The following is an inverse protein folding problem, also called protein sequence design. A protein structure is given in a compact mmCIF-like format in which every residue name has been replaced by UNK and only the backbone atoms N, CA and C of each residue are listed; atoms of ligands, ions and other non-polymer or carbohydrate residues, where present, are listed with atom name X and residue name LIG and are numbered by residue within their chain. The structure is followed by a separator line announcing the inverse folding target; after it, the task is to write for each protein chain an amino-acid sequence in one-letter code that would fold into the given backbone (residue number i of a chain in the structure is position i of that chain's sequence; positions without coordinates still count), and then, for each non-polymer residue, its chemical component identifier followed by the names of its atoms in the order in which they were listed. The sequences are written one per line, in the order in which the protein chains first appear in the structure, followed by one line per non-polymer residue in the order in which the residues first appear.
data_IF_714618514038
#
_entry.id   IF_714618514038
#
_cell.length_a   1.000
_cell.length_b   1.000
_cell.length_c   1.000
_cell.angle_alpha   90.00
_cell.angle_beta   90.00
_cell.angle_gamma   90.00
#
_symmetry.space_group_name_H-M   'P 1'
#
loop_
_entity.id
_entity.type
_entity.pdbx_description
1 polymer ?
#
# COMPACT_ATOMS: atom_id res chain seq x y z
N UNK A 1 8.95 18.39 7.38
CA UNK A 1 8.19 18.55 8.77
C UNK A 1 7.02 18.13 8.49
N UNK A 2 6.75 16.75 7.46
CA UNK A 2 5.13 16.65 7.28
C UNK A 2 4.89 15.28 7.59
N UNK A 3 6.01 14.61 7.86
CA UNK A 3 6.10 12.99 7.95
C UNK A 3 5.77 12.12 9.02
N UNK A 4 5.42 12.66 10.21
CA UNK A 4 4.76 11.88 11.14
C UNK A 4 3.18 12.42 11.17
N UNK A 5 2.57 13.14 10.21
CA UNK A 5 1.00 13.48 10.03
C UNK A 5 0.21 12.34 9.24
N UNK A 6 1.47 11.52 8.71
CA UNK A 6 0.80 10.22 7.59
C UNK A 6 1.12 8.77 8.56
N UNK A 7 1.64 9.26 9.78
CA UNK A 7 0.83 7.93 9.91
C UNK A 7 0.13 7.80 11.78
N UNK A 8 -0.60 6.90 11.83
CA UNK A 8 -1.96 6.56 12.71
C UNK A 8 -1.16 6.34 14.35
N UNK A 9 -0.39 6.31 15.05
CA UNK A 9 0.30 5.96 16.17
C UNK A 9 -0.97 5.69 17.27
N UNK A 10 -0.69 4.46 17.80
CA UNK A 10 -1.65 4.20 18.99
C UNK A 10 -1.22 5.19 19.95
N UNK A 11 -2.78 5.75 20.69
CA UNK A 11 -2.43 6.99 21.73
C UNK A 11 -2.62 6.30 22.90
N UNK A 12 -3.66 5.48 23.42
CA UNK A 12 -3.64 4.41 24.50
C UNK A 12 -3.68 2.91 24.68
N UNK A 13 -3.71 2.03 25.70
CA UNK A 13 -4.58 0.58 25.72
C UNK A 13 -4.88 0.34 27.01
N UNK A 14 -5.85 0.09 26.83
CA UNK A 14 -6.66 -0.85 28.30
C UNK A 14 -6.41 -2.39 28.08
N UNK A 15 -5.84 -2.54 29.35
CA UNK A 15 -5.35 -4.15 29.62
C UNK A 15 -5.61 -4.42 30.94
N UNK A 16 -6.36 -3.76 31.45
CA UNK A 16 -7.38 -4.06 32.80
C UNK A 16 -7.63 -5.56 32.98
N UNK A 17 -7.33 -5.83 34.04
CA UNK A 17 -7.69 -8.42 34.68
C UNK A 17 -8.85 -8.40 34.63
N UNK A 18 -9.44 -9.01 33.66
CA UNK A 18 -10.65 -9.62 33.27
C UNK A 18 -11.42 -8.65 32.75
N UNK A 19 -10.97 -8.18 31.88
CA UNK A 19 -11.09 -6.95 30.60
C UNK A 19 -10.77 -7.25 29.32
N UNK A 20 -11.80 -7.35 28.14
CA UNK A 20 -10.66 -7.49 26.99
C UNK A 20 -10.32 -6.53 26.71
N UNK A 21 -8.61 -6.71 26.63
CA UNK A 21 -8.03 -5.53 26.02
C UNK A 21 -8.05 -4.60 24.99
N UNK A 22 -7.87 -3.49 24.98
CA UNK A 22 -8.71 -2.64 24.07
C UNK A 22 -7.14 -1.30 23.14
N UNK A 23 -6.91 -1.16 22.41
CA UNK A 23 -6.12 0.01 21.82
C UNK A 23 -7.13 0.82 21.12
N UNK A 24 -6.48 2.17 21.78
CA UNK A 24 -7.13 3.47 20.97
C UNK A 24 -6.09 3.94 20.32
N UNK A 25 -7.09 4.28 18.88
CA UNK A 25 -6.43 5.29 17.83
C UNK A 25 -7.47 6.46 17.84
N UNK A 26 -6.58 7.80 17.15
CA UNK A 26 -7.28 8.97 16.65
C UNK A 26 -8.20 8.36 15.34
N UNK A 27 -9.40 9.09 16.10
CA UNK A 27 -10.04 8.81 14.72
C UNK A 27 -10.26 9.56 13.76
N UNK A 28 -10.49 8.75 12.90
CA UNK A 28 -10.49 9.17 11.16
C UNK A 28 -11.99 9.04 10.45
N UNK A 29 -12.45 10.11 10.07
CA UNK A 29 -13.81 9.86 9.57
C UNK A 29 -14.11 9.55 8.57
N UNK A 30 -12.80 8.81 7.61
CA UNK A 30 -13.06 8.52 6.75
C UNK A 30 -12.98 6.90 6.66
N UNK A 31 -12.33 6.45 8.09
CA UNK A 31 -12.25 4.82 7.91
C UNK A 31 -10.95 4.45 6.79
N UNK A 32 -10.86 3.20 7.09
CA UNK A 32 -9.36 2.51 5.80
C UNK A 32 -10.42 2.57 4.42
N UNK A 33 -8.72 3.02 4.18
CA UNK A 33 -8.73 3.55 2.64
C UNK A 33 -9.18 2.66 1.33
N UNK A 34 -8.95 1.35 1.64
CA UNK A 34 -9.70 0.43 0.79
C UNK A 34 -11.19 0.38 0.76
N UNK A 35 -11.71 0.61 1.59
CA UNK A 35 -13.21 0.40 1.91
C UNK A 35 -13.72 1.70 1.30
N UNK A 36 -12.83 2.90 1.74
CA UNK A 36 -13.22 4.56 0.89
C UNK A 36 -13.11 4.39 -0.75
N UNK A 37 -11.88 4.06 -0.86
CA UNK A 37 -11.64 3.55 -2.57
C UNK A 37 -12.81 2.68 -3.43
N UNK A 38 -13.46 1.61 -2.96
CA UNK A 38 -14.51 0.44 -3.05
C UNK A 38 -15.56 1.70 -3.11
N UNK A 39 -16.45 2.41 -2.22
CA UNK A 39 -17.27 2.98 -2.18
C UNK A 39 -17.27 3.94 -2.94
N UNK A 40 -15.98 4.79 -3.45
CA UNK A 40 -15.84 5.93 -4.31
C UNK A 40 -16.00 5.14 -5.93
N UNK A 41 -15.39 3.80 -6.10
CA UNK A 41 -15.92 3.02 -7.32
C UNK A 41 -17.21 2.93 -7.36
N UNK A 42 -17.78 2.87 -6.11
CA UNK A 42 -19.45 2.43 -6.87
C UNK A 42 -20.04 3.39 -6.90
N UNK A 43 -19.76 4.40 -6.74
CA UNK A 43 -20.43 5.56 -6.67
C UNK A 43 -19.91 6.15 -8.03
N UNK A 44 -18.85 5.92 -8.41
CA UNK A 44 -18.62 6.14 -10.40
C UNK A 44 -19.64 5.93 -10.74
N UNK A 45 -20.04 4.43 -11.24
CA UNK A 45 -21.01 3.76 -11.85
C UNK A 45 -22.43 4.67 -11.97
N UNK A 46 -23.03 5.64 -10.97
CA UNK A 46 -23.69 6.87 -11.05
C UNK A 46 -23.17 8.14 -10.77
N UNK A 47 -21.93 8.61 -11.18
CA UNK A 47 -21.48 10.07 -10.80
C UNK A 47 -20.15 9.46 -11.06
N UNK A 48 -19.86 9.94 -12.65
CA UNK A 48 -18.54 9.96 -12.77
C UNK A 48 -17.25 10.90 -12.22
N UNK A 49 -17.44 12.00 -11.09
CA UNK A 49 -16.68 12.80 -10.69
C UNK A 49 -16.17 12.62 -9.23
N UNK A 50 -16.34 11.39 -8.59
CA UNK A 50 -16.60 11.00 -7.14
C UNK A 50 -15.16 11.21 -6.80
N UNK A 51 -13.54 10.37 -7.25
CA UNK A 51 -12.77 11.16 -6.79
C UNK A 51 -11.60 11.26 -8.08
N UNK A 52 -10.81 12.59 -8.24
CA UNK A 52 -9.98 12.66 -9.17
C UNK A 52 -9.02 12.15 -9.31
N UNK A 53 -8.03 11.83 -10.18
CA UNK A 53 -6.85 11.57 -10.33
C UNK A 53 -5.75 12.44 -9.65
N UNK A 54 -6.18 13.28 -9.52
CA UNK A 54 -5.14 14.48 -8.34
C UNK A 54 -5.39 13.99 -6.72
N UNK A 55 -6.78 13.64 -6.75
CA UNK A 55 -6.72 13.34 -5.44
C UNK A 55 -5.98 11.99 -4.96
N UNK A 56 -6.29 11.03 -5.75
CA UNK A 56 -5.26 9.62 -6.30
C UNK A 56 -3.78 10.05 -5.87
N UNK A 57 -3.49 10.63 -6.29
CA UNK A 57 -1.98 11.00 -6.41
C UNK A 57 -1.55 11.55 -4.93
N UNK A 58 -2.53 12.49 -4.28
CA UNK A 58 -2.24 13.36 -3.24
C UNK A 58 -2.25 12.44 -1.95
N UNK A 59 -3.35 11.43 -2.66
CA UNK A 59 -3.30 10.11 -1.53
C UNK A 59 -1.83 9.53 -1.55
N UNK A 60 -1.44 8.76 -2.58
CA UNK A 60 -0.17 8.59 -2.75
C UNK A 60 1.04 9.04 -2.52
N UNK A 61 1.04 10.34 -2.60
CA UNK A 61 1.76 11.46 -1.69
C UNK A 61 2.22 11.34 -0.29
N UNK A 62 0.79 11.21 0.51
CA UNK A 62 0.69 11.17 1.75
C UNK A 62 1.40 9.65 2.23
N UNK A 63 0.80 8.77 1.63
CA UNK A 63 1.27 7.24 1.89
C UNK A 63 2.91 7.46 1.73
N UNK A 64 3.85 7.24 0.96
CA UNK A 64 5.12 7.92 0.45
C UNK A 64 6.00 8.37 1.47
N UNK A 65 4.95 9.75 1.96
CA UNK A 65 5.52 10.65 2.74
C UNK A 65 5.90 9.93 4.41
N UNK A 66 5.10 8.90 4.57
CA UNK A 66 4.62 8.20 5.32
C UNK A 66 5.44 6.94 5.47
N UNK A 67 5.79 6.40 4.82
CA UNK A 67 6.55 5.48 4.43
C UNK A 67 7.84 6.17 4.48
N UNK A 68 8.59 7.06 3.95
CA UNK A 68 9.38 7.85 3.73
C UNK A 68 10.19 7.83 5.07
N UNK A 69 9.41 8.58 5.94
CA UNK A 69 9.42 8.80 7.52
C UNK A 69 10.21 7.49 7.89
N UNK A 70 9.45 6.13 7.80
CA UNK A 70 9.53 5.21 8.74
C UNK A 70 11.04 4.30 8.31
N UNK A 71 10.98 4.35 7.00
CA UNK A 71 12.25 4.08 6.58
C UNK A 71 13.73 4.37 6.82
N UNK A 72 13.45 5.91 7.18
CA UNK A 72 14.62 7.10 7.54
C UNK A 72 14.82 6.23 9.11
N UNK A 73 14.13 5.58 9.55
CA UNK A 73 13.99 5.22 11.02
C UNK A 73 14.33 3.74 11.34
N UNK A 74 14.71 3.11 10.39
CA UNK A 74 14.47 1.47 10.40
C UNK A 74 13.32 0.91 10.97
N UNK A 75 12.33 1.63 10.87
CA UNK A 75 10.73 1.45 11.61
C UNK A 75 9.93 0.75 10.76
N UNK A 76 10.05 -0.80 11.16
CA UNK A 76 8.70 -1.29 10.15
C UNK A 76 7.33 -1.11 10.58
N UNK A 77 6.60 -1.34 9.63
CA UNK A 77 4.81 -1.36 10.53
C UNK A 77 5.22 -2.67 10.16
N UNK A 78 4.23 -2.86 11.98
CA UNK A 78 3.97 -4.27 11.83
C UNK A 78 2.48 -4.22 12.77
N UNK A 79 1.82 -2.94 12.46
CA UNK A 79 0.72 -3.03 13.36
C UNK A 79 -0.64 -2.95 12.28
N UNK A 80 -0.73 -4.88 12.27
CA UNK A 80 -1.43 -5.75 11.40
C UNK A 80 -2.91 -6.44 12.33
N UNK A 81 -2.62 -5.91 13.10
CA UNK A 81 -2.94 -6.73 14.49
C UNK A 81 -4.59 -7.78 14.64
N UNK A 82 -5.51 -6.55 13.83
CA UNK A 82 -7.15 -7.30 13.41
C UNK A 82 -6.85 -6.83 11.67
N UNK A 83 -5.92 -6.77 11.30
CA UNK A 83 -6.14 -6.56 9.47
C UNK A 83 -6.45 -8.36 9.26
N UNK A 84 -6.04 -9.18 9.26
CA UNK A 84 -6.39 -10.39 8.90
C UNK A 84 -7.73 -10.67 8.91
N UNK A 85 -8.43 -10.27 10.35
CA UNK A 85 -9.86 -10.40 11.18
C UNK A 85 -10.78 -9.65 10.13
N UNK A 86 -9.91 -8.37 9.78
CA UNK A 86 -11.09 -7.52 8.88
C UNK A 86 -11.15 -7.92 7.87
N UNK A 87 -9.89 -8.27 7.20
CA UNK A 87 -9.68 -8.35 5.84
C UNK A 87 -9.32 -9.97 5.18
N UNK A 88 -9.82 -11.24 5.73
CA UNK A 88 -9.53 -12.16 5.77
C UNK A 88 -9.05 -12.74 4.39
N UNK A 89 -9.95 -12.21 3.31
CA UNK A 89 -9.55 -12.49 1.90
C UNK A 89 -8.10 -12.20 1.28
N UNK A 90 -7.45 -11.49 1.63
CA UNK A 90 -6.17 -10.71 1.86
C UNK A 90 -5.13 -11.94 1.94
N UNK A 91 -5.20 -12.54 2.82
CA UNK A 91 -4.17 -12.88 3.75
C UNK A 91 -4.50 -14.58 3.31
N UNK A 92 -2.79 -15.15 2.76
CA UNK A 92 -3.07 -16.61 2.41
C UNK A 92 -2.04 -17.30 3.31
N UNK A 93 -2.36 -18.81 3.51
CA UNK A 93 -1.09 -19.88 3.18
C UNK A 93 -0.76 -20.57 3.05
N UNK A 94 0.72 -20.10 2.33
CA UNK A 94 1.10 -21.11 1.24
C UNK A 94 1.97 -22.74 1.72
N UNK A 95 0.91 -23.41 2.75
CA UNK A 95 1.33 -25.05 3.14
C UNK A 95 2.34 -24.72 4.19
N UNK A 96 2.84 -23.65 4.79
CA UNK A 96 3.23 -23.78 5.83
C UNK A 96 2.73 -22.83 7.33
N UNK A 97 1.52 -22.93 7.45
CA UNK A 97 0.73 -22.65 8.50
C UNK A 97 1.02 -20.65 8.51
N UNK A 98 1.88 -19.94 8.24
CA UNK A 98 1.63 -18.73 8.12
C UNK A 98 0.56 -17.94 6.89
N UNK A 99 0.19 -17.44 8.01
CA UNK A 99 -0.98 -16.39 7.17
C UNK A 99 -0.51 -15.05 6.78
N UNK A 100 -0.38 -14.38 5.63
CA UNK A 100 1.00 -13.42 4.98
C UNK A 100 -0.08 -13.00 3.81
N UNK A 101 0.04 -11.62 3.68
CA UNK A 101 -0.99 -10.86 2.76
C UNK A 101 0.47 -11.55 1.34
N UNK A 102 -0.01 -12.50 0.93
CA UNK A 102 0.73 -12.61 -0.66
C UNK A 102 1.06 -12.11 -1.51
N UNK A 103 -0.21 -11.47 -1.96
CA UNK A 103 -0.51 -10.56 -3.15
C UNK A 103 0.19 -9.28 -3.09
N UNK A 104 0.58 -9.04 -1.88
CA UNK A 104 1.45 -7.65 -1.31
C UNK A 104 2.97 -8.09 -1.45
N UNK A 105 3.27 -9.21 -1.70
CA UNK A 105 4.88 -9.27 -1.22
C UNK A 105 6.02 -9.32 -2.31
N UNK A 106 6.80 -9.04 -2.27
CA UNK A 106 7.72 -8.77 -3.19
C UNK A 106 8.57 -10.26 -3.07
N UNK A 107 9.23 -10.49 -4.41
CA UNK A 107 9.34 -11.81 -4.96
C UNK A 107 10.38 -12.19 -4.03
N UNK A 108 11.33 -11.64 -3.08
CA UNK A 108 12.42 -12.20 -2.72
C UNK A 108 11.18 -11.97 -1.24
N UNK A 109 10.31 -11.58 -0.52
CA UNK A 109 9.84 -11.80 0.49
C UNK A 109 8.91 -13.23 0.59
N UNK A 110 8.42 -13.57 -0.81
CA UNK A 110 7.60 -14.63 -1.00
C UNK A 110 8.98 -15.98 -1.24
N UNK A 111 9.90 -15.64 -1.42
CA UNK A 111 10.74 -16.89 -1.77
C UNK A 111 11.79 -16.79 -0.48
N UNK A 112 11.92 -16.21 -0.14
CA UNK A 112 13.23 -16.26 1.28
C UNK A 112 12.99 -15.33 2.44
N UNK A 113 11.54 -15.14 2.73
CA UNK A 113 11.25 -14.45 3.88
C UNK A 113 12.12 -12.87 4.07
N UNK A 114 12.90 -12.34 3.07
CA UNK A 114 13.52 -11.39 2.90
C UNK A 114 12.56 -9.75 3.53
N UNK A 115 12.47 -9.25 4.35
CA UNK A 115 11.98 -8.15 3.94
C UNK A 115 12.92 -6.95 4.18
N UNK A 116 12.29 -5.55 3.77
CA UNK A 116 12.86 -4.68 3.99
C UNK A 116 12.28 -3.09 3.13
N UNK A 117 12.45 -1.71 3.25
CA UNK A 117 11.77 -0.42 2.63
C UNK A 117 11.79 -0.89 1.45
N UNK A 118 12.36 -1.87 0.63
CA UNK A 118 11.74 -1.84 -1.23
C UNK A 118 10.76 -3.19 -0.98
N UNK A 119 10.69 -3.77 -0.67
CA UNK A 119 9.53 -4.89 -0.45
C UNK A 119 7.91 -4.46 -0.36
N UNK A 120 7.96 -3.50 0.01
CA UNK A 120 6.44 -2.45 -0.05
C UNK A 120 6.06 -2.44 -1.10
N UNK A 121 5.17 -3.55 -1.61
CA UNK A 121 4.62 -3.58 -3.51
C UNK A 121 2.97 -3.90 -3.50
N UNK A 122 2.65 -3.14 -4.68
CA UNK A 122 0.87 -3.13 -5.08
C UNK A 122 0.14 -4.78 -5.31
N UNK A 123 -1.03 -4.66 -4.70
CA UNK A 123 -1.84 -5.84 -4.92
C UNK A 123 -2.26 -6.70 -6.52
N UNK A 124 -1.82 -7.58 -6.10
CA UNK A 124 -1.93 -8.84 -7.58
C UNK A 124 -3.69 -9.61 -7.39
N UNK A 125 -4.53 -8.50 -7.50
CA UNK A 125 -5.84 -9.25 -7.32
C UNK A 125 -6.23 -10.68 -7.94
N UNK A 126 -6.25 -10.85 -9.16
CA UNK A 126 -6.63 -11.72 -10.46
C UNK A 126 -5.83 -13.49 -9.94
N UNK A 127 -4.89 -13.05 -9.45
CA UNK A 127 -3.29 -14.20 -9.41
C UNK A 127 -3.87 -14.96 -8.28
N UNK A 128 -3.68 -16.17 -8.44
CA UNK A 128 -4.03 -17.12 -7.46
C UNK A 128 -2.73 -17.09 -6.59
N UNK A 129 -2.63 -16.89 -5.25
CA UNK A 129 -1.82 -16.65 -4.02
C UNK A 129 -0.86 -17.87 -4.23
N UNK A 130 -1.09 -19.14 -4.77
CA UNK A 130 0.08 -20.20 -4.96
C UNK A 130 1.18 -19.97 -6.31
N UNK A 131 0.54 -19.03 -7.13
CA UNK A 131 1.06 -18.74 -8.36
C UNK A 131 1.74 -18.00 -8.50
N UNK A 132 1.99 -16.82 -7.23
CA UNK A 132 2.17 -15.44 -7.28
C UNK A 132 3.50 -15.72 -7.74
N UNK A 133 4.57 -16.53 -6.88
CA UNK A 133 6.12 -16.58 -6.90
C UNK A 133 6.53 -16.66 -8.35
N UNK A 134 5.93 -17.63 -9.06
CA UNK A 134 5.84 -18.11 -10.29
C UNK A 134 6.10 -17.31 -11.03
N UNK A 135 4.24 -16.21 -11.23
CA UNK A 135 4.47 -14.88 -12.05
C UNK A 135 5.33 -14.11 -12.37
N UNK A 136 5.77 -13.70 -10.89
CA UNK A 136 6.53 -12.48 -10.44
C UNK A 136 8.08 -13.09 -11.14
N UNK A 137 8.44 -14.25 -11.32
CA UNK A 137 9.88 -14.79 -11.51
C UNK A 137 9.39 -14.64 -12.54
N UNK A 138 8.74 -15.39 -13.52
CA UNK A 138 8.70 -15.13 -15.15
C UNK A 138 8.75 -13.35 -15.75
N UNK A 139 8.66 -12.60 -14.81
CA UNK A 139 8.90 -11.44 -15.58
C UNK A 139 7.19 -10.59 -15.62
N UNK A 140 6.20 -11.30 -14.91
CA UNK A 140 4.82 -10.61 -15.44
C UNK A 140 4.63 -9.67 -14.76
N UNK A 141 3.91 -8.77 -14.62
CA UNK A 141 3.70 -7.39 -13.76
C UNK A 141 2.04 -7.10 -14.27
N UNK A 142 1.43 -6.21 -12.79
CA UNK A 142 0.07 -5.99 -13.08
C UNK A 142 0.07 -5.41 -14.61
N UNK A 143 -1.12 -5.18 -15.09
CA UNK A 143 -1.20 -4.35 -16.53
C UNK A 143 -1.71 -3.13 -16.33
N UNK A 144 -1.68 -1.67 -16.91
CA UNK A 144 -1.92 -0.59 -16.63
C UNK A 144 -2.98 -0.59 -16.37
N UNK A 145 -3.73 0.42 -15.51
CA UNK A 145 -4.95 0.93 -15.15
C UNK A 145 -5.60 1.60 -15.86
N UNK A 146 -7.24 1.33 -16.41
CA UNK A 146 -7.41 2.29 -17.33
C UNK A 146 -8.17 3.54 -16.65
N UNK A 147 -7.13 4.30 -17.31
CA UNK A 147 -7.52 6.04 -17.03
C UNK A 147 -5.77 6.20 -16.04
N UNK A 148 -5.15 5.63 -16.28
CA UNK A 148 -3.65 5.76 -15.90
C UNK A 148 -3.01 6.51 -16.58
N UNK A 149 -2.22 7.27 -16.38
CA UNK A 149 -0.81 7.93 -17.61
C UNK A 149 0.24 7.53 -17.58
N UNK A 150 0.69 6.97 -18.49
CA UNK A 150 1.89 6.15 -19.28
C UNK A 150 3.00 6.99 -17.95
N UNK A 151 3.46 7.92 -17.63
CA UNK A 151 4.24 8.50 -16.52
C UNK A 151 3.96 7.62 -15.08
N UNK A 152 3.07 8.18 -14.66
CA UNK A 152 2.88 6.94 -13.46
C UNK A 152 2.56 5.84 -13.80
N UNK A 153 2.46 5.01 -14.44
CA UNK A 153 2.72 3.42 -14.57
C UNK A 153 4.06 3.28 -14.55
N UNK A 154 4.57 4.24 -15.35
CA UNK A 154 6.64 3.86 -14.94
C UNK A 154 6.83 4.20 -13.88
N UNK A 155 6.45 4.95 -12.83
CA UNK A 155 6.92 4.90 -11.58
C UNK A 155 6.51 3.87 -10.97
N UNK A 156 5.15 3.26 -11.06
CA UNK A 156 4.43 2.05 -10.55
C UNK A 156 5.49 0.64 -10.57
N UNK A 157 5.71 0.72 -12.04
CA UNK A 157 6.87 -0.43 -12.91
C UNK A 157 8.20 -0.48 -12.51
N UNK A 158 8.82 1.08 -12.29
CA UNK A 158 10.26 1.09 -11.13
C UNK A 158 9.93 0.51 -9.82
N UNK A 159 9.11 0.35 -9.07
CA UNK A 159 8.84 -0.15 -7.84
C UNK A 159 8.32 -1.70 -7.88
N UNK A 160 8.72 -2.17 -8.94
CA UNK A 160 8.27 -4.02 -9.00
C UNK A 160 9.70 -4.56 -9.90
N UNK A 161 10.69 -3.45 -9.86
CA UNK A 161 11.94 -4.41 -10.36
C UNK A 161 12.30 -5.49 -9.34
N UNK A 162 13.00 -6.55 -10.07
CA UNK A 162 13.45 -7.83 -9.54
C UNK A 162 14.71 -7.54 -8.50
N UNK A 163 15.19 -7.27 -8.99
CA UNK A 163 16.70 -6.18 -7.64
C UNK A 163 15.90 -5.56 -7.21
N UNK A 164 15.87 -5.37 -5.39
CA UNK A 164 15.47 -4.23 -4.79
C UNK A 164 16.53 -3.26 -4.87
N UNK A 165 17.20 -3.40 -5.22
CA UNK A 165 18.21 -1.92 -5.73
C UNK A 165 18.03 -0.94 -6.50
N UNK A 166 17.93 -1.55 -7.74
CA UNK A 166 17.15 -0.94 -8.41
C UNK A 166 16.01 -0.65 -8.52
N UNK A 167 15.03 -0.57 -6.97
CA UNK A 167 13.60 0.16 -6.48
C UNK A 167 14.10 1.55 -6.16
N UNK A 168 13.06 2.65 -6.51
CA UNK A 168 13.55 4.04 -5.84
C UNK A 168 13.25 3.77 -4.42
N UNK A 169 13.78 5.22 -4.03
CA UNK A 169 13.92 5.22 -2.39
C UNK A 169 12.69 5.79 -2.38
N UNK A 170 11.59 5.50 -1.27
CA UNK A 170 10.97 6.32 -0.98
C UNK A 170 10.63 8.00 -0.80
N UNK A 171 11.82 8.64 -1.14
CA UNK A 171 12.29 10.11 -0.98
C UNK A 171 12.17 10.84 -2.13
N UNK A 172 12.73 10.09 -3.07
CA UNK A 172 12.57 9.95 -4.93
C UNK A 172 10.95 9.49 -5.45
N UNK A 173 10.38 8.64 -4.85
CA UNK A 173 8.62 8.61 -4.68
C UNK A 173 7.91 9.72 -4.64
N UNK A 174 8.10 10.63 -3.38
CA UNK A 174 7.51 11.62 -3.25
C UNK A 174 7.54 12.67 -3.52
N UNK A 175 9.24 12.95 -4.57
CA UNK A 175 9.65 13.87 -5.03
C UNK A 175 8.74 13.89 -6.72
N UNK A 176 8.72 12.64 -7.10
CA UNK A 176 8.17 12.00 -8.22
C UNK A 176 6.72 12.49 -8.65
N UNK A 177 5.98 12.03 -7.31
CA UNK A 177 4.97 12.10 -7.24
C UNK A 177 4.25 13.34 -7.10
N UNK A 178 5.00 14.49 -6.00
CA UNK A 178 4.77 15.94 -5.90
C UNK A 178 5.04 16.50 -7.66
N UNK A 179 6.02 16.52 -8.30
CA UNK A 179 6.14 16.79 -9.68
C UNK A 179 4.82 16.59 -10.73
N UNK A 180 4.38 15.61 -10.46
CA UNK A 180 3.45 14.75 -11.43
C UNK A 180 2.17 15.11 -10.64
N UNK A 181 1.37 15.32 -9.45
CA UNK A 181 0.76 16.47 -8.66
C UNK A 181 0.58 17.56 -9.36
N UNK A 182 1.60 17.91 -9.38
CA UNK A 182 1.91 20.07 -9.90
C UNK A 182 0.99 19.90 -11.40
N UNK A 183 1.58 18.71 -12.28
CA UNK A 183 1.26 18.85 -13.87
C UNK A 183 0.12 18.56 -13.98
N UNK A 184 -0.71 17.59 -13.50
CA UNK A 184 -2.41 17.19 -13.17
C UNK A 184 -3.13 18.00 -12.97
N UNK A 185 -2.95 19.26 -12.03
CA UNK A 185 -3.36 20.53 -12.08
C UNK A 185 -3.33 21.64 -12.92
N UNK A 186 -2.53 21.21 -13.71
CA UNK A 186 -2.20 22.35 -14.94
C UNK A 186 -2.88 21.95 -16.35
N UNK A 187 -2.90 20.72 -16.23
CA UNK A 187 -3.71 20.09 -17.10
C UNK A 187 -4.96 19.96 -17.68
N UNK A 188 -5.81 20.28 -16.09
CA UNK A 188 -7.90 20.34 -15.88
C UNK A 188 -7.68 21.21 -16.12
#
# INVERSE_FOLDING_TARGET
MCARRNLLPVSHVCTEDGEKPMVLLPYMTWGNLKLFLRQCKLAEANNPQAISQQDLVHMAIQVACGMSYLARREVKITDNALARDLFPMDYHCLGDNENRPVRWMALESLLNNDFSSASDVTPYVDIDPFEMAAYLKDGYRIAQPINCPDELFAVMACCWALDPEERPKFQQLVQCLTEFHAALGAYV
#
